data_IF_032356061547
#
_entry.id   IF_032356061547
#
_cell.length_a   1.000
_cell.length_b   1.000
_cell.length_c   1.000
_cell.angle_alpha   90.00
_cell.angle_beta   90.00
_cell.angle_gamma   90.00
#
_symmetry.space_group_name_H-M   'P 1'
#
loop_
_entity.id
_entity.type
_entity.pdbx_description
1 polymer ?
#
# COMPACT_ATOMS: atom_id res chain seq x y z
N UNK A 1 0.71 2.19 -10.01
CA UNK A 1 1.26 3.65 -9.49
C UNK A 1 1.38 4.63 -9.67
N UNK A 2 2.01 5.21 -10.93
CA UNK A 2 1.97 5.99 -12.05
C UNK A 2 0.65 6.58 -12.20
N UNK A 3 -0.29 6.13 -12.54
CA UNK A 3 -2.08 6.27 -12.86
C UNK A 3 -2.78 6.63 -11.31
N UNK A 4 -2.37 5.68 -10.00
CA UNK A 4 -2.75 6.88 -9.00
C UNK A 4 -2.71 8.11 -8.44
N UNK A 5 -1.31 8.29 -9.02
CA UNK A 5 -0.37 9.34 -8.44
C UNK A 5 -1.57 10.77 -9.45
N UNK A 6 -1.39 10.31 -10.98
CA UNK A 6 -1.93 11.42 -11.83
C UNK A 6 -3.39 11.64 -11.70
N UNK A 7 -4.40 10.48 -11.28
CA UNK A 7 -5.59 10.47 -10.68
C UNK A 7 -5.81 11.47 -9.86
N UNK A 8 -4.90 11.42 -8.38
CA UNK A 8 -5.27 12.37 -7.50
C UNK A 8 -4.53 13.55 -7.94
N UNK A 9 -3.41 13.89 -8.41
CA UNK A 9 -3.43 15.13 -9.09
C UNK A 9 -4.05 15.75 -9.49
N UNK A 10 -5.13 15.02 -10.71
CA UNK A 10 -5.75 15.35 -11.65
C UNK A 10 -6.96 16.11 -10.01
N UNK A 11 -7.81 15.03 -9.09
CA UNK A 11 -8.56 15.23 -8.24
C UNK A 11 -7.95 16.48 -7.49
N UNK A 12 -6.42 16.42 -7.12
CA UNK A 12 -6.42 17.84 -5.74
C UNK A 12 -6.40 19.17 -6.65
N UNK A 13 -6.06 19.15 -8.15
CA UNK A 13 -5.91 20.35 -8.78
C UNK A 13 -7.64 20.51 -8.98
N UNK A 14 -8.42 19.82 -9.59
CA UNK A 14 -9.96 20.35 -9.75
C UNK A 14 -10.98 20.92 -8.51
N UNK A 15 -9.95 20.09 -7.27
CA UNK A 15 -10.89 20.17 -5.63
C UNK A 15 -10.10 21.94 -5.40
N UNK A 16 -8.66 22.01 -5.54
CA UNK A 16 -8.84 23.78 -5.40
C UNK A 16 -8.74 24.19 -5.95
N UNK A 17 -9.51 24.26 -7.31
CA UNK A 17 -9.88 24.99 -8.47
C UNK A 17 -11.28 25.15 -7.63
N UNK A 18 -11.98 24.19 -7.50
CA UNK A 18 -13.57 24.26 -6.85
C UNK A 18 -14.02 24.91 -5.43
N UNK A 19 -13.00 24.39 -4.42
CA UNK A 19 -13.28 24.95 -3.21
C UNK A 19 -12.40 26.52 -3.06
N UNK A 20 -11.07 26.75 -3.48
CA UNK A 20 -11.04 28.02 -3.62
C UNK A 20 -11.68 28.91 -4.11
N UNK A 21 -12.90 28.87 -4.09
CA UNK A 21 -13.99 29.50 -4.94
C UNK A 21 -15.42 29.84 -3.94
N UNK A 22 -15.36 28.85 -2.91
CA UNK A 22 -16.14 28.91 -1.97
C UNK A 22 -15.89 29.54 -0.76
N UNK A 23 -16.82 29.89 -0.06
CA UNK A 23 -17.08 31.18 1.19
C UNK A 23 -16.80 30.54 2.44
N UNK A 24 -16.67 29.30 2.57
CA UNK A 24 -16.07 28.71 3.71
C UNK A 24 -15.18 27.94 3.77
N UNK A 25 -14.14 28.69 3.42
CA UNK A 25 -13.08 28.16 3.42
C UNK A 25 -11.68 28.31 4.31
N UNK A 26 -11.39 27.62 5.27
CA UNK A 26 -10.51 28.04 6.34
C UNK A 26 -9.12 28.09 5.84
N UNK A 27 -8.56 29.94 6.00
CA UNK A 27 -7.65 30.24 5.78
C UNK A 27 -6.70 29.84 6.58
N UNK A 28 -5.39 29.31 6.45
CA UNK A 28 -4.48 29.24 7.56
C UNK A 28 -3.47 29.88 6.54
N UNK A 29 -3.53 31.14 8.61
CA UNK A 29 -2.28 32.23 8.19
C UNK A 29 -1.15 31.31 8.30
N UNK A 30 -0.04 31.37 7.84
CA UNK A 30 1.07 31.06 8.15
C UNK A 30 2.14 31.75 9.61
N UNK A 31 1.68 31.08 10.72
CA UNK A 31 2.37 31.96 11.40
C UNK A 31 3.92 31.75 11.45
N UNK A 32 4.63 33.23 11.49
CA UNK A 32 5.92 33.26 10.74
C UNK A 32 7.34 32.41 10.93
N UNK A 33 7.13 31.32 11.73
CA UNK A 33 8.44 31.24 12.96
C UNK A 33 8.54 30.05 12.83
N UNK A 34 8.22 29.21 11.52
CA UNK A 34 9.38 27.95 11.39
C UNK A 34 10.27 28.20 10.31
N UNK A 35 11.73 28.77 10.19
CA UNK A 35 12.45 28.26 8.81
C UNK A 35 11.93 27.04 7.99
N UNK A 36 11.70 26.94 7.19
CA UNK A 36 11.57 25.96 5.71
C UNK A 36 13.05 25.42 5.78
N UNK A 37 13.95 26.11 5.80
CA UNK A 37 15.02 25.78 5.37
C UNK A 37 15.43 24.44 6.09
N UNK A 38 15.64 23.23 4.98
CA UNK A 38 16.30 22.12 5.50
C UNK A 38 17.99 22.08 6.04
N UNK A 39 18.08 21.70 7.08
CA UNK A 39 19.73 22.35 8.09
C UNK A 39 20.30 21.58 7.07
N UNK A 40 21.69 21.70 7.36
CA UNK A 40 22.81 21.50 6.03
C UNK A 40 23.19 19.65 6.47
N UNK A 41 22.85 19.34 7.49
CA UNK A 41 22.97 17.96 8.27
C UNK A 41 22.20 16.67 7.75
N UNK A 42 20.81 17.74 7.89
CA UNK A 42 19.63 16.57 7.31
C UNK A 42 19.70 16.39 5.84
N UNK A 43 20.53 17.40 4.60
CA UNK A 43 20.58 17.66 3.33
C UNK A 43 21.69 16.77 3.25
N UNK A 44 22.99 16.29 4.22
CA UNK A 44 23.96 15.51 3.81
C UNK A 44 23.51 14.02 4.34
N UNK A 45 22.79 13.58 5.65
CA UNK A 45 22.53 12.61 5.89
C UNK A 45 21.55 12.30 4.77
N UNK A 46 20.79 12.81 4.16
CA UNK A 46 19.74 12.52 2.96
C UNK A 46 20.27 11.76 1.61
N UNK A 47 21.27 12.51 1.60
CA UNK A 47 22.21 12.25 0.45
C UNK A 47 23.46 10.81 0.52
N UNK A 48 23.77 10.83 1.67
CA UNK A 48 24.22 9.60 1.87
C UNK A 48 23.57 8.40 1.93
N UNK A 49 22.27 8.77 2.50
CA UNK A 49 20.75 7.59 2.69
C UNK A 49 21.04 7.39 1.60
N UNK A 50 20.42 7.97 0.38
CA UNK A 50 20.10 7.33 -1.14
C UNK A 50 21.16 6.84 -1.62
N UNK A 51 22.88 7.34 -1.51
CA UNK A 51 24.04 6.63 -2.08
C UNK A 51 23.97 5.06 -1.44
N UNK A 52 23.53 5.05 -0.19
CA UNK A 52 23.65 3.68 0.73
C UNK A 52 22.56 2.94 0.06
N UNK A 53 21.78 3.23 0.15
CA UNK A 53 20.13 2.51 -0.44
C UNK A 53 20.35 2.17 -1.87
N UNK A 54 20.68 3.14 -2.71
CA UNK A 54 20.88 2.52 -4.13
C UNK A 54 21.88 1.50 -4.14
N UNK A 55 23.71 1.62 -3.56
CA UNK A 55 24.39 0.75 -3.76
C UNK A 55 23.79 -0.57 -3.19
N UNK A 56 23.02 -0.71 -2.30
CA UNK A 56 22.66 -1.88 -1.24
C UNK A 56 21.61 -2.68 -2.39
N UNK A 57 20.51 -2.00 -2.87
CA UNK A 57 19.36 -2.05 -3.82
C UNK A 57 20.38 -3.16 -5.67
N UNK A 58 21.37 -2.17 -5.66
CA UNK A 58 22.41 -2.76 -7.05
C UNK A 58 23.06 -3.80 -6.65
N UNK A 59 23.90 -4.20 -4.97
CA UNK A 59 24.56 -5.17 -4.82
C UNK A 59 23.19 -6.13 -4.96
N UNK A 60 22.49 -6.10 -4.09
CA UNK A 60 21.09 -7.19 -4.19
C UNK A 60 20.94 -8.30 -5.30
N UNK A 61 20.61 -7.27 -6.51
CA UNK A 61 20.45 -8.02 -7.81
C UNK A 61 21.64 -8.35 -8.48
N UNK A 62 22.60 -7.83 -8.19
CA UNK A 62 23.77 -8.79 -8.65
C UNK A 62 23.90 -10.44 -7.78
N UNK A 63 23.73 -10.08 -6.46
CA UNK A 63 24.62 -11.41 -5.65
C UNK A 63 22.55 -12.18 -5.55
N UNK A 64 21.51 -11.89 -6.13
CA UNK A 64 20.30 -12.64 -5.95
C UNK A 64 19.85 -13.08 -4.67
N UNK A 65 19.86 -12.07 -3.82
CA UNK A 65 19.63 -11.84 -2.11
C UNK A 65 18.11 -11.76 -2.21
N UNK A 66 18.19 -12.99 -1.46
CA UNK A 66 16.53 -13.14 -1.25
C UNK A 66 15.64 -11.70 -0.49
N UNK A 67 14.72 -11.78 0.00
CA UNK A 67 14.17 -10.50 0.61
C UNK A 67 14.45 -10.52 2.05
N UNK A 68 14.81 -11.26 2.97
CA UNK A 68 15.76 -11.97 4.00
C UNK A 68 16.49 -10.84 4.40
N UNK A 69 17.36 -10.32 2.80
CA UNK A 69 18.82 -9.59 3.20
C UNK A 69 18.69 -8.10 3.23
N UNK A 70 17.20 -7.59 3.64
CA UNK A 70 16.07 -6.39 3.44
C UNK A 70 16.32 -6.46 5.09
N UNK A 71 15.94 -7.00 5.47
CA UNK A 71 16.19 -6.38 6.95
C UNK A 71 17.77 -6.34 7.58
N UNK A 72 18.47 -6.02 7.01
CA UNK A 72 19.88 -6.46 7.60
C UNK A 72 20.45 -4.91 6.94
N UNK A 73 20.38 -4.83 5.53
CA UNK A 73 20.51 -3.16 5.05
C UNK A 73 19.82 -2.28 5.74
N UNK A 74 18.30 -2.41 5.82
CA UNK A 74 17.63 -1.06 6.85
C UNK A 74 18.18 -1.22 8.09
N UNK A 75 18.81 -1.77 8.65
CA UNK A 75 19.28 -1.59 10.44
C UNK A 75 20.70 -0.75 9.61
N UNK A 76 21.83 -1.27 8.78
CA UNK A 76 22.77 -0.27 8.29
C UNK A 76 21.98 0.80 7.87
N UNK A 77 21.58 1.46 6.88
CA UNK A 77 20.98 2.62 6.60
C UNK A 77 20.54 3.16 7.71
N UNK A 78 19.92 2.74 8.57
CA UNK A 78 19.41 3.23 9.63
C UNK A 78 20.70 4.02 10.58
N UNK A 79 21.53 3.49 10.81
CA UNK A 79 22.81 3.61 11.03
C UNK A 79 23.42 4.86 10.40
N UNK A 80 23.68 4.57 8.75
CA UNK A 80 24.34 5.27 7.93
C UNK A 80 23.34 7.25 8.14
N UNK A 81 22.24 7.24 8.49
CA UNK A 81 21.42 8.40 8.65
C UNK A 81 21.56 8.86 9.79
N UNK A 82 21.92 8.02 10.79
CA UNK A 82 22.28 8.69 12.42
C UNK A 82 23.81 9.26 12.23
N UNK A 83 24.67 8.70 11.33
CA UNK A 83 26.33 9.57 11.54
C UNK A 83 26.23 10.27 10.51
N UNK A 84 25.62 10.61 9.37
CA UNK A 84 25.74 11.71 8.67
C UNK A 84 24.63 12.44 9.20
N UNK A 85 23.60 12.47 10.05
CA UNK A 85 23.14 13.39 10.90
C UNK A 85 23.36 13.62 12.09
N UNK A 86 24.31 13.42 11.74
CA UNK A 86 25.21 13.93 13.81
C UNK A 86 24.05 13.55 14.59
N UNK A 87 23.35 12.42 14.60
CA UNK A 87 22.51 12.45 15.61
C UNK A 87 23.50 11.29 16.59
N UNK A 88 23.06 11.49 18.06
CA UNK A 88 23.83 10.81 19.69
C UNK A 88 23.60 9.50 18.81
N UNK A 89 24.47 8.50 18.82
CA UNK A 89 23.87 7.03 18.62
C UNK A 89 23.32 6.52 19.70
N UNK A 90 23.39 7.21 21.17
CA UNK A 90 22.21 6.58 22.00
C UNK A 90 20.81 6.83 21.77
N UNK A 91 20.60 8.12 20.92
CA UNK A 91 19.37 9.19 20.90
C UNK A 91 18.88 8.46 19.45
N UNK A 92 19.29 8.03 18.69
CA UNK A 92 19.60 7.26 17.37
C UNK A 92 19.18 5.75 17.68
N UNK A 93 19.94 5.13 18.60
CA UNK A 93 19.12 3.72 19.04
C UNK A 93 17.62 3.77 19.47
N UNK A 94 17.52 4.90 21.11
CA UNK A 94 16.59 5.09 21.32
C UNK A 94 15.58 5.17 20.47
N UNK A 95 15.22 6.26 19.13
CA UNK A 95 14.65 6.55 18.67
C UNK A 95 14.48 5.29 17.84
N UNK A 96 14.90 4.72 16.93
CA UNK A 96 15.03 3.01 16.23
C UNK A 96 13.83 2.42 17.36
N UNK A 97 14.61 1.85 18.30
CA UNK A 97 14.04 0.82 19.12
C UNK A 97 12.13 1.47 19.48
N UNK A 98 12.33 2.60 19.51
CA UNK A 98 10.71 3.25 20.10
C UNK A 98 9.82 3.30 18.91
N UNK A 99 10.03 3.61 17.72
CA UNK A 99 9.74 3.70 16.14
C UNK A 99 9.68 2.30 16.13
N UNK A 100 10.22 1.14 16.38
CA UNK A 100 10.29 -0.14 15.92
C UNK A 100 9.00 -0.84 17.11
N UNK A 101 8.98 -0.44 18.23
CA UNK A 101 8.20 -0.69 19.05
C UNK A 101 6.82 -0.04 19.03
N UNK A 102 6.68 0.92 18.14
CA UNK A 102 5.11 0.90 17.59
C UNK A 102 4.95 0.48 16.50
N UNK A 103 5.30 -0.14 15.80
CA UNK A 103 5.30 -1.30 14.83
C UNK A 103 4.99 -2.62 15.25
N UNK A 104 5.41 -3.20 16.49
CA UNK A 104 5.06 -4.43 17.03
C UNK A 104 3.50 -4.68 16.97
N UNK A 105 2.73 -3.94 17.51
CA UNK A 105 1.32 -4.70 17.00
C UNK A 105 1.20 -4.77 15.90
N UNK A 106 1.42 -4.29 14.68
CA UNK A 106 0.82 -4.80 13.27
C UNK A 106 1.85 -6.08 12.94
N UNK A 107 2.82 -6.48 13.96
CA UNK A 107 3.94 -7.51 13.55
C UNK A 107 3.10 -8.28 13.68
N UNK A 108 2.80 -8.46 14.65
CA UNK A 108 1.79 -9.85 15.79
C UNK A 108 0.56 -9.77 15.12
N UNK A 109 -0.06 -8.61 14.54
CA UNK A 109 -1.46 -8.69 13.57
C UNK A 109 -1.20 -10.12 12.13
N UNK A 110 0.22 -9.27 11.97
CA UNK A 110 0.32 -10.19 10.06
C UNK A 110 0.33 -11.56 11.12
N UNK A 111 1.65 -12.13 11.74
CA UNK A 111 0.66 -13.69 12.11
C UNK A 111 0.25 -13.61 12.75
N UNK A 112 -0.74 -13.27 13.43
CA UNK A 112 -2.04 -13.72 13.63
C UNK A 112 -3.20 -14.18 12.40
N UNK A 113 -2.87 -12.91 11.27
CA UNK A 113 -3.67 -13.10 10.43
C UNK A 113 -3.16 -14.56 9.89
N UNK A 114 -1.74 -14.48 9.30
CA UNK A 114 -0.98 -16.06 8.99
C UNK A 114 -1.58 -17.42 9.61
N UNK A 115 -1.40 -17.18 10.89
CA UNK A 115 -2.20 -18.46 11.72
C UNK A 115 -3.30 -18.77 11.29
N UNK A 116 -4.07 -17.58 11.00
CA UNK A 116 -5.99 -17.74 10.51
C UNK A 116 -5.77 -18.31 9.19
N UNK A 117 -5.05 -18.04 8.36
CA UNK A 117 -5.38 -18.50 7.19
C UNK A 117 -4.62 -19.76 7.43
N UNK A 118 -3.65 -20.07 7.90
CA UNK A 118 -3.48 -21.65 7.41
C UNK A 118 -3.98 -22.45 8.24
N UNK A 119 -5.25 -22.12 9.04
CA UNK A 119 -5.87 -22.79 10.07
C UNK A 119 -7.01 -23.02 8.93
N UNK A 120 -7.58 -21.58 8.22
CA UNK A 120 -8.66 -21.83 7.33
C UNK A 120 -7.94 -22.65 6.26
N UNK A 121 -7.03 -22.83 5.70
CA UNK A 121 -6.31 -23.74 4.85
C UNK A 121 -6.55 -24.81 5.26
N UNK A 122 -5.77 -25.10 6.74
CA UNK A 122 -5.84 -26.59 6.62
C UNK A 122 -7.34 -27.37 7.40
N UNK A 123 -8.13 -26.48 7.63
CA UNK A 123 -9.45 -26.81 7.59
C UNK A 123 -10.49 -26.78 6.32
N UNK A 124 -9.45 -26.60 5.03
CA UNK A 124 -10.00 -26.83 3.72
C UNK A 124 -11.93 -25.39 3.18
N UNK A 125 -11.42 -24.73 4.06
CA UNK A 125 -12.39 -23.56 4.41
C UNK A 125 -11.96 -22.69 2.78
N UNK A 126 -10.59 -22.52 2.19
CA UNK A 126 -10.76 -22.05 1.13
C UNK A 126 -11.05 -23.08 0.08
N UNK A 127 -10.79 -24.46 0.28
CA UNK A 127 -11.32 -25.00 -1.21
C UNK A 127 -12.43 -25.27 -1.25
N UNK A 128 -13.48 -25.06 0.07
CA UNK A 128 -15.02 -25.16 0.06
C UNK A 128 -14.98 -23.93 -1.14
N UNK A 129 -14.84 -22.57 -0.60
CA UNK A 129 -14.80 -21.14 -1.09
C UNK A 129 -14.97 -21.39 -2.35
N UNK A 130 -13.57 -21.92 -3.33
CA UNK A 130 -13.01 -22.04 -4.11
C UNK A 130 -13.99 -22.90 -4.81
N UNK A 131 -14.74 -24.17 -4.53
CA UNK A 131 -15.76 -24.77 -4.94
C UNK A 131 -16.74 -23.85 -5.13
N UNK A 132 -17.19 -22.92 -4.49
CA UNK A 132 -18.52 -22.38 -4.26
C UNK A 132 -18.36 -20.95 -5.63
N UNK A 133 -17.23 -20.87 -5.47
CA UNK A 133 -17.10 -19.26 -6.75
C UNK A 133 -16.46 -20.38 -8.29
N UNK A 134 -16.39 -21.45 -8.18
CA UNK A 134 -16.01 -22.28 -9.81
C UNK A 134 -17.95 -22.38 -10.35
N UNK A 135 -18.39 -22.50 -8.99
CA UNK A 135 -20.23 -22.76 -9.39
C UNK A 135 -20.81 -20.95 -10.26
N UNK A 136 -20.18 -20.16 -10.08
CA UNK A 136 -20.33 -19.18 -10.51
C UNK A 136 -19.69 -18.91 -11.55
N UNK A 137 -18.78 -19.24 -11.94
CA UNK A 137 -17.22 -18.40 -12.62
C UNK A 137 -17.62 -19.57 -13.98
N UNK A 138 -18.31 -19.56 -14.98
CA UNK A 138 -17.88 -20.06 -16.23
C UNK A 138 -17.18 -20.84 -16.73
N UNK A 139 -16.85 -21.59 -16.97
CA UNK A 139 -15.10 -22.58 -17.79
C UNK A 139 -14.87 -21.92 -18.77
N UNK A 140 -15.59 -20.95 -19.80
CA UNK A 140 -14.84 -20.27 -20.70
C UNK A 140 -14.92 -18.49 -20.04
N UNK A 141 -13.56 -18.17 -20.31
CA UNK A 141 -13.80 -16.50 -20.11
C UNK A 141 -12.96 -16.52 -18.42
N UNK A 142 -12.42 -17.24 -17.48
CA UNK A 142 -12.47 -17.81 -16.04
C UNK A 142 -11.15 -16.35 -15.80
N UNK A 143 -10.46 -16.31 -16.71
CA UNK A 143 -9.39 -15.55 -16.09
C UNK A 143 -9.43 -13.96 -15.91
N UNK A 144 -10.07 -13.11 -16.68
CA UNK A 144 -10.74 -11.90 -16.18
C UNK A 144 -11.48 -11.61 -15.47
N UNK A 145 -12.53 -12.45 -15.25
CA UNK A 145 -13.38 -12.40 -14.14
C UNK A 145 -12.48 -13.14 -13.07
N UNK A 146 -11.66 -14.40 -12.75
CA UNK A 146 -11.14 -14.34 -11.39
C UNK A 146 -10.13 -12.68 -11.26
N UNK A 147 -9.51 -12.50 -12.14
CA UNK A 147 -8.80 -11.14 -11.68
C UNK A 147 -9.57 -10.11 -11.16
N UNK A 148 -10.60 -9.81 -12.06
CA UNK A 148 -11.90 -8.75 -11.30
C UNK A 148 -12.41 -9.11 -9.83
N UNK A 149 -12.71 -10.65 -9.55
CA UNK A 149 -13.44 -10.68 -8.55
C UNK A 149 -12.30 -10.89 -7.45
N UNK A 150 -11.38 -11.20 -7.54
CA UNK A 150 -9.52 -11.21 -6.54
C UNK A 150 -9.91 -9.53 -5.90
N UNK A 151 -9.58 -8.77 -7.25
CA UNK A 151 -9.38 -7.33 -6.90
C UNK A 151 -10.56 -6.83 -5.99
N UNK A 152 -12.33 -7.02 -6.43
CA UNK A 152 -13.08 -6.43 -5.47
C UNK A 152 -13.36 -7.04 -4.43
N UNK A 153 -12.39 -8.32 -4.33
CA UNK A 153 -12.51 -9.14 -2.60
C UNK A 153 -11.43 -8.15 -2.06
N UNK A 154 -10.05 -7.79 -2.46
CA UNK A 154 -9.21 -6.81 -2.21
C UNK A 154 -9.77 -5.56 -1.67
N UNK A 155 -10.45 -4.77 -2.16
CA UNK A 155 -10.99 -3.50 -2.34
C UNK A 155 -12.40 -3.30 -1.07
N UNK A 156 -12.68 -4.29 -1.10
CA UNK A 156 -14.08 -4.13 -0.19
C UNK A 156 -14.38 -5.19 1.05
N UNK A 157 -13.57 -6.64 0.46
CA UNK A 157 -13.72 -7.53 1.54
C UNK A 157 -12.64 -7.60 2.61
N UNK A 158 -11.82 -6.88 2.67
CA UNK A 158 -10.78 -7.27 3.64
C UNK A 158 -10.00 -5.45 3.75
N UNK A 159 -9.96 -4.73 5.39
CA UNK A 159 -9.56 -3.59 5.66
C UNK A 159 -7.82 -3.79 6.55
N UNK A 160 -6.76 -3.55 5.75
CA UNK A 160 -5.24 -3.89 6.55
C UNK A 160 -4.23 -3.21 6.09
N UNK A 161 -3.28 -3.49 5.77
CA UNK A 161 -2.22 -3.67 5.15
C UNK A 161 -1.76 -4.38 4.19
N UNK A 162 -1.45 -3.14 2.95
CA UNK A 162 -1.54 -4.05 1.69
C UNK A 162 -0.82 -5.39 1.66
N UNK A 163 0.14 -5.94 2.38
CA UNK A 163 1.23 -6.80 2.64
C UNK A 163 -0.26 -8.15 3.05
N UNK A 164 -1.00 -7.55 3.90
CA UNK A 164 -1.81 -8.92 4.66
C UNK A 164 -2.99 -9.20 3.44
N UNK A 165 -3.36 -7.93 3.14
CA UNK A 165 -4.35 -8.17 1.96
C UNK A 165 -4.27 -9.19 0.84
N UNK A 166 -2.87 -8.98 0.19
CA UNK A 166 -2.70 -9.62 -0.86
C UNK A 166 -1.90 -11.29 -0.33
N UNK A 167 -1.93 -11.31 1.08
CA UNK A 167 -1.89 -13.18 0.82
C UNK A 167 -3.00 -13.88 1.49
N UNK A 168 -4.47 -13.03 2.20
CA UNK A 168 -5.41 -13.42 1.94
C UNK A 168 -5.97 -13.77 0.62
N UNK A 169 -6.29 -12.80 0.01
CA UNK A 169 -6.47 -12.79 -1.50
C UNK A 169 -5.59 -13.90 -2.14
N UNK A 170 -4.88 -13.78 -2.12
CA UNK A 170 -3.79 -15.09 -2.78
C UNK A 170 -4.36 -16.47 -1.97
N UNK A 171 -4.15 -16.48 -0.70
CA UNK A 171 -5.02 -17.53 -0.36
C UNK A 171 -6.06 -18.40 -0.63
N UNK A 172 -7.08 -17.77 -0.61
CA UNK A 172 -8.60 -17.85 -1.16
C UNK A 172 -8.59 -17.68 -2.41
N UNK A 173 -8.32 -17.54 -3.64
CA UNK A 173 -8.49 -17.57 -5.08
C UNK A 173 -7.15 -18.18 -5.54
N UNK A 174 -5.92 -18.60 -4.98
CA UNK A 174 -4.79 -19.57 -5.69
C UNK A 174 -4.96 -20.75 -6.27
N UNK A 175 -6.28 -21.41 -6.18
CA UNK A 175 -6.16 -22.61 -6.44
C UNK A 175 -7.14 -22.32 -7.96
N UNK A 176 -7.97 -21.49 -7.96
CA UNK A 176 -8.61 -21.16 -9.03
C UNK A 176 -7.69 -20.20 -10.22
N UNK A 177 -7.04 -19.73 -9.75
CA UNK A 177 -5.68 -19.11 -10.61
C UNK A 177 -4.98 -20.47 -10.86
N UNK A 178 -4.28 -21.14 -10.75
CA UNK A 178 -3.58 -22.80 -10.88
C UNK A 178 -4.72 -23.12 -11.91
N UNK A 179 -5.61 -23.76 -11.44
CA UNK A 179 -6.92 -24.17 -12.24
C UNK A 179 -6.76 -23.32 -13.70
N UNK A 180 -7.24 -22.49 -13.39
CA UNK A 180 -7.65 -21.26 -14.99
C UNK A 180 -6.39 -21.03 -15.60
N UNK A 181 -5.28 -21.97 -15.47
CA UNK A 181 -3.93 -21.52 -16.28
C UNK A 181 -3.66 -19.96 -16.08
N UNK A 182 -3.92 -19.16 -15.07
CA UNK A 182 -3.53 -17.58 -15.50
C UNK A 182 -1.80 -17.45 -14.80
N UNK A 183 -1.48 -16.62 -15.70
CA UNK A 183 0.07 -16.73 -15.64
C UNK A 183 0.27 -16.16 -13.97
N UNK A 184 1.04 -15.95 -13.26
CA UNK A 184 1.20 -15.57 -11.74
C UNK A 184 1.99 -14.45 -11.96
N UNK A 185 2.54 -13.72 -12.48
CA UNK A 185 2.85 -11.98 -13.27
C UNK A 185 1.66 -11.75 -13.47
N UNK A 186 0.08 -12.16 -14.00
CA UNK A 186 -1.09 -11.19 -14.22
C UNK A 186 -1.68 -11.57 -12.55
N UNK A 187 -1.62 -12.60 -12.30
CA UNK A 187 -2.04 -12.20 -10.65
C UNK A 187 -2.08 -11.42 -9.37
N UNK A 188 -0.36 -12.03 -9.58
CA UNK A 188 0.50 -10.56 -8.70
C UNK A 188 0.03 -9.08 -9.22
N UNK A 189 -0.46 -8.63 -10.42
CA UNK A 189 -1.07 -7.40 -10.57
C UNK A 189 -1.85 -7.30 -10.04
N UNK A 190 -3.00 -8.01 -10.50
CA UNK A 190 -4.23 -8.05 -9.77
C UNK A 190 -4.20 -8.21 -8.32
N UNK A 191 -3.67 -8.73 -7.79
CA UNK A 191 -3.34 -8.45 -6.06
C UNK A 191 -2.78 -7.23 -5.85
N UNK A 192 -1.87 -6.54 -6.19
CA UNK A 192 -1.27 -5.10 -6.25
C UNK A 192 -2.55 -4.18 -5.98
N UNK A 193 -3.20 -4.12 -7.50
CA UNK A 193 -4.53 -3.16 -7.49
C UNK A 193 -5.35 -3.39 -6.70
N UNK A 194 -6.24 -4.73 -6.09
CA UNK A 194 -6.91 -5.41 -5.02
C UNK A 194 -6.50 -4.42 -4.12
N UNK A 195 -4.76 -5.11 -3.41
CA UNK A 195 -4.65 -4.04 -2.42
C UNK A 195 -4.22 -2.57 -1.97
N UNK A 196 -4.84 -2.47 -0.69
CA UNK A 196 -4.68 -0.80 -0.36
C UNK A 196 -6.10 -0.17 -0.77
N UNK A 197 -6.98 -0.29 -1.65
CA UNK A 197 -8.17 0.52 -2.01
C UNK A 197 -9.06 0.72 -0.68
N UNK A 198 -9.58 -0.57 0.29
CA UNK A 198 -9.95 -0.14 1.05
C UNK A 198 -9.83 0.72 2.32
N UNK A 199 -8.35 1.22 1.90
CA UNK A 199 -8.10 2.24 3.17
C UNK A 199 -8.30 3.41 2.83
N UNK A 200 -9.20 3.89 0.97
CA UNK A 200 -9.66 5.17 0.92
C UNK A 200 -11.15 5.10 0.64
N UNK A 201 -11.59 3.61 0.73
CA UNK A 201 -13.37 3.53 0.23
C UNK A 201 -13.86 3.37 1.68
N UNK A 202 -13.05 3.35 3.00
CA UNK A 202 -13.64 3.19 4.46
C UNK A 202 -12.99 4.34 4.94
N UNK A 203 -13.74 5.01 6.20
CA UNK A 203 -12.76 6.36 6.41
C UNK A 203 -11.71 5.55 7.79
N UNK A 204 -10.56 5.12 7.96
CA UNK A 204 -9.56 4.61 8.70
C UNK A 204 -8.65 5.70 8.98
N UNK A 205 -7.76 5.61 10.13
CA UNK A 205 -6.54 5.88 10.33
C UNK A 205 -5.75 6.38 9.33
N UNK A 206 -5.95 6.25 8.23
CA UNK A 206 -5.16 7.67 7.85
C UNK A 206 -5.74 8.67 7.14
N UNK A 207 -7.28 8.34 7.04
CA UNK A 207 -8.11 9.91 7.01
C UNK A 207 -8.27 10.94 7.98
N UNK A 208 -8.33 10.07 9.00
CA UNK A 208 -7.89 10.62 10.56
C UNK A 208 -6.51 11.65 10.84
N UNK A 209 -5.64 10.99 10.49
CA UNK A 209 -4.34 11.44 10.27
C UNK A 209 -4.02 12.14 9.79
N UNK A 210 -4.26 12.33 8.50
CA UNK A 210 -4.55 13.89 7.54
C UNK A 210 -5.39 14.94 8.06
N UNK A 211 -6.78 14.58 8.51
CA UNK A 211 -7.78 15.84 8.97
C UNK A 211 -6.49 16.22 10.45
N UNK A 212 -6.22 15.68 11.24
CA UNK A 212 -5.38 16.22 12.21
C UNK A 212 -3.87 17.01 11.55
N UNK A 213 -3.19 16.40 10.66
CA UNK A 213 -1.97 17.13 10.12
C UNK A 213 -2.45 18.36 9.28
N UNK A 214 -3.64 18.46 8.81
CA UNK A 214 -4.38 19.60 8.06
C UNK A 214 -5.70 20.42 9.42
N UNK A 215 -5.50 20.19 10.63
CA UNK A 215 -6.24 20.63 11.39
C UNK A 215 -8.02 21.20 10.92
N UNK A 216 -8.35 20.10 10.03
CA UNK A 216 -9.85 20.09 9.56
C UNK A 216 -10.72 19.26 9.99
N UNK A 217 -11.78 19.85 10.07
CA UNK A 217 -13.09 18.86 10.56
C UNK A 217 -13.78 17.93 9.44
N UNK A 218 -12.98 18.80 7.93
CA UNK A 218 -14.14 18.23 6.71
C UNK A 218 -13.62 16.67 5.98
N UNK A 219 -14.10 15.65 7.35
CA UNK A 219 -14.20 13.98 6.46
C UNK A 219 -14.85 14.04 5.20
N UNK A 220 -16.14 14.51 5.52
CA UNK A 220 -16.80 14.51 3.98
C UNK A 220 -16.21 14.51 2.79
N UNK A 221 -15.91 15.98 2.42
CA UNK A 221 -15.01 16.52 0.94
C UNK A 221 -13.52 15.20 1.43
N UNK A 222 -13.04 15.20 2.42
CA UNK A 222 -11.33 14.16 2.31
C UNK A 222 -12.32 12.81 1.68
N UNK A 223 -13.49 12.21 2.18
CA UNK A 223 -14.04 10.79 1.73
C UNK A 223 -14.78 11.19 0.38
N UNK A 224 -15.04 11.96 -0.34
CA UNK A 224 -15.76 12.33 -1.57
C UNK A 224 -14.12 12.08 -2.28
N UNK A 225 -13.16 12.73 -1.90
CA UNK A 225 -11.65 12.54 -3.28
C UNK A 225 -11.40 11.12 -3.31
N UNK A 226 -11.22 10.38 -2.03
CA UNK A 226 -11.01 8.78 -1.76
C UNK A 226 -11.79 8.21 -2.83
N UNK A 227 -12.84 8.49 -2.44
CA UNK A 227 -13.78 7.55 -3.16
C UNK A 227 -13.67 7.73 -5.19
N UNK A 228 -13.29 9.16 -5.74
CA UNK A 228 -13.28 9.30 -7.03
C UNK A 228 -12.02 8.91 -6.60
N UNK A 229 -11.17 8.65 -6.29
CA UNK A 229 -9.80 8.34 -6.78
C UNK A 229 -10.13 6.73 -6.66
N UNK A 230 -10.42 5.93 -5.44
CA UNK A 230 -10.48 5.02 -5.43
C UNK A 230 -11.72 3.79 -7.07
N UNK A 231 -12.80 4.59 -7.51
CA UNK A 231 -12.89 4.25 -8.33
C UNK A 231 -12.53 4.26 -9.93
N UNK A 232 -11.22 5.45 -9.84
CA UNK A 232 -10.34 5.41 -10.90
C UNK A 232 -9.84 4.38 -11.36
N UNK A 233 -8.69 3.61 -10.42
CA UNK A 233 -8.01 2.87 -9.45
C UNK A 233 -8.74 1.80 -10.03
N UNK A 234 -9.88 1.00 -9.52
CA UNK A 234 -10.87 -0.05 -9.77
C UNK A 234 -11.16 0.06 -10.97
N UNK A 235 -11.45 0.90 -11.80
CA UNK A 235 -11.84 0.81 -13.09
C UNK A 235 -10.76 0.54 -13.98
N UNK A 236 -9.45 0.93 -13.95
CA UNK A 236 -8.41 0.75 -14.52
C UNK A 236 -7.98 -0.71 -14.30
N UNK A 237 -7.94 -1.32 -13.05
CA UNK A 237 -8.44 -2.79 -12.98
C UNK A 237 -8.77 -3.39 -13.15
N UNK A 238 -10.01 -3.12 -13.83
CA UNK A 238 -11.10 -3.96 -14.68
C UNK A 238 -10.62 -3.99 -16.03
N UNK A 239 -10.04 -3.20 -16.42
CA UNK A 239 -9.68 -2.65 -17.61
C UNK A 239 -8.44 -3.65 -18.19
N UNK A 240 -7.66 -3.15 -17.06
CA UNK A 240 -6.04 -4.39 -16.52
C UNK A 240 -6.64 -6.12 -16.72
N UNK A 241 -7.83 -6.26 -16.37
CA UNK A 241 -7.81 -7.52 -16.20
C UNK A 241 -8.62 -7.97 -17.15
N UNK A 242 -9.15 -7.34 -18.40
CA UNK A 242 -9.70 -7.67 -19.15
C UNK A 242 -8.48 -7.76 -20.22
N UNK A 243 -7.97 -6.87 -20.53
CA UNK A 243 -7.18 -6.50 -22.06
C UNK A 243 -5.86 -7.62 -21.58
N UNK A 244 -5.10 -7.15 -20.09
CA UNK A 244 -3.96 -8.17 -20.11
C UNK A 244 -3.62 -9.77 -20.27
N UNK A 245 -5.02 -10.27 -19.74
CA UNK A 245 -4.97 -11.96 -20.42
C UNK A 245 -5.48 -11.80 -22.06
N UNK A 246 -5.81 -11.29 -22.97
CA UNK A 246 -5.82 -11.28 -24.46
C UNK A 246 -4.30 -11.16 -25.14
N UNK A 247 -3.15 -10.41 -24.30
CA UNK A 247 -1.67 -10.57 -24.99
C UNK A 247 -0.84 -11.27 -24.53
N UNK A 248 -1.23 -12.66 -23.58
CA UNK A 248 -0.59 -13.76 -22.69
C UNK A 248 -1.07 -14.53 -23.35
#
# INVERSE_FOLDING_TARGET
>A
MKVTIVASLIVCLRADKKYSKQADVEYYELEETDSTEASQDSKRASIAFIIAFVACVIWMIIFNGGLSFTIFYMICLAFVVAIFGKYNIYEAIDTFLKQGATQFPMFITLILVQVMLDTITAMGGFDALGAICQSVIPESGSQPILMIVGTLFGAFGINGAAAAQMVVIDGVFRQMVVAAGLPMLLWCMALIMGSLPSNFIYPGSVQWGVLGVCQCGDLKRIMKMCWLVSAAELALAMVYSIVMPMLF
#
